data_IF_080039963445
#
_entry.id   IF_080039963445
#
_cell.length_a   1.000
_cell.length_b   1.000
_cell.length_c   1.000
_cell.angle_alpha   90.00
_cell.angle_beta   90.00
_cell.angle_gamma   90.00
#
_symmetry.space_group_name_H-M   'P 1'
#
loop_
_entity.id
_entity.type
_entity.pdbx_description
1 polymer ?
#
# COMPACT_ATOMS: atom_id res chain seq x y z
N UNK A 1 -0.51 42.96 -15.69
CA UNK A 1 -1.23 42.04 -16.47
C UNK A 1 -1.09 42.02 -17.35
N UNK A 2 -1.27 40.29 -18.21
CA UNK A 2 -2.34 39.38 -17.72
C UNK A 2 -0.92 38.45 -17.32
N UNK A 3 -1.48 37.54 -16.47
CA UNK A 3 -0.70 36.39 -16.20
C UNK A 3 -1.66 35.18 -16.59
N UNK A 4 -0.53 34.39 -17.76
CA UNK A 4 -0.99 33.32 -18.39
C UNK A 4 -1.18 31.93 -17.06
N UNK A 5 -2.17 31.92 -17.01
CA UNK A 5 -2.71 30.42 -15.65
C UNK A 5 -2.63 29.14 -16.83
N UNK A 6 -1.28 28.85 -17.05
CA UNK A 6 -1.16 27.87 -17.43
C UNK A 6 -1.88 26.65 -16.63
N UNK A 7 -2.88 25.94 -17.53
CA UNK A 7 -4.11 24.91 -16.61
C UNK A 7 -3.03 23.84 -17.02
N UNK A 8 -2.18 22.92 -15.80
CA UNK A 8 -1.90 21.71 -15.83
C UNK A 8 -3.25 20.88 -16.66
N UNK A 9 -2.77 20.13 -18.02
CA UNK A 9 -3.43 19.29 -18.58
C UNK A 9 -3.91 18.31 -17.52
N UNK A 10 -4.99 17.06 -18.07
CA UNK A 10 -5.27 15.98 -17.13
C UNK A 10 -4.22 14.88 -17.62
N UNK A 11 -3.17 14.75 -16.94
CA UNK A 11 -2.11 13.16 -17.19
C UNK A 11 -0.86 13.64 -16.02
N UNK A 12 -1.51 14.26 -14.77
CA UNK A 12 -0.79 13.79 -13.81
C UNK A 12 -0.46 12.51 -12.93
N UNK A 13 0.14 11.82 -13.77
CA UNK A 13 0.06 10.66 -13.31
C UNK A 13 1.28 10.73 -12.35
N UNK A 14 0.83 10.30 -11.08
CA UNK A 14 1.16 10.63 -9.99
C UNK A 14 2.22 9.03 -9.49
N UNK A 15 3.23 9.20 -10.38
CA UNK A 15 4.56 8.03 -10.33
C UNK A 15 5.64 8.83 -10.10
N UNK A 16 5.43 9.63 -8.86
CA UNK A 16 6.96 10.71 -8.50
C UNK A 16 7.69 9.15 -7.58
N UNK A 17 8.49 8.19 -8.51
CA UNK A 17 9.56 7.25 -8.03
C UNK A 17 10.45 8.50 -7.78
N UNK A 18 10.71 8.80 -6.31
CA UNK A 18 12.01 9.51 -5.74
C UNK A 18 13.22 8.92 -6.57
N UNK A 19 14.38 9.63 -7.03
CA UNK A 19 15.30 10.01 -7.48
C UNK A 19 16.26 8.81 -6.54
N UNK A 20 16.74 8.35 -6.55
CA UNK A 20 18.22 7.48 -6.54
C UNK A 20 18.80 6.97 -7.32
N UNK A 21 19.54 7.27 -7.84
CA UNK A 21 20.64 6.78 -8.23
C UNK A 21 21.10 5.69 -9.28
N UNK A 22 20.91 5.20 -10.70
CA UNK A 22 21.87 5.14 -11.36
C UNK A 22 23.43 4.82 -10.97
N UNK A 23 23.81 4.46 -9.99
CA UNK A 23 24.67 3.17 -9.85
C UNK A 23 24.70 2.15 -10.23
N UNK A 24 25.24 2.02 -11.08
CA UNK A 24 25.58 0.87 -11.61
C UNK A 24 24.67 -0.88 -11.37
N UNK A 25 23.46 -1.17 -12.46
CA UNK A 25 22.83 -2.72 -12.84
C UNK A 25 23.06 -3.53 -11.61
N UNK A 26 22.83 -2.52 -10.21
CA UNK A 26 22.44 -3.92 -9.16
C UNK A 26 21.01 -3.95 -9.10
N UNK A 27 20.00 -4.24 -10.11
CA UNK A 27 18.74 -4.44 -10.05
C UNK A 27 18.82 -5.35 -9.43
N UNK A 28 17.17 -5.65 -8.40
CA UNK A 28 17.48 -6.64 -7.35
C UNK A 28 16.78 -7.93 -8.06
N UNK A 29 17.87 -8.85 -8.38
CA UNK A 29 17.95 -9.98 -8.60
C UNK A 29 16.59 -10.98 -8.41
N UNK A 30 15.71 -10.81 -7.32
CA UNK A 30 14.49 -11.02 -6.84
C UNK A 30 13.53 -10.54 -7.58
N UNK A 31 12.70 -11.38 -8.13
CA UNK A 31 11.07 -10.75 -8.74
C UNK A 31 10.05 -11.83 -8.43
N UNK A 32 8.84 -11.51 -8.04
CA UNK A 32 7.98 -12.29 -7.61
C UNK A 32 6.91 -12.65 -9.04
N UNK A 33 6.64 -13.51 -9.45
CA UNK A 33 6.13 -13.94 -10.11
C UNK A 33 4.43 -14.45 -9.98
N UNK A 34 3.64 -13.84 -10.28
CA UNK A 34 2.30 -14.03 -10.06
C UNK A 34 1.54 -14.99 -11.15
N UNK A 35 1.07 -16.27 -10.75
CA UNK A 35 0.27 -16.84 -12.19
C UNK A 35 -1.26 -17.18 -11.54
N UNK A 36 -1.71 -16.94 -12.46
CA UNK A 36 -3.19 -17.00 -12.55
C UNK A 36 -3.42 -18.21 -13.85
N UNK A 37 -4.54 -18.96 -13.35
CA UNK A 37 -5.37 -20.02 -13.95
C UNK A 37 -5.80 -18.92 -15.53
N UNK A 38 -5.55 -19.34 -16.46
CA UNK A 38 -6.40 -18.55 -18.06
C UNK A 38 -7.61 -19.29 -17.87
N UNK A 39 -8.93 -17.96 -18.47
CA UNK A 39 -10.10 -17.70 -18.18
C UNK A 39 -10.58 -19.30 -18.92
N UNK A 40 -11.61 -19.69 -18.09
CA UNK A 40 -12.13 -21.08 -18.26
C UNK A 40 -11.41 -22.24 -17.85
N UNK A 41 -9.98 -22.35 -17.70
CA UNK A 41 -9.29 -23.49 -17.49
C UNK A 41 -8.77 -22.98 -16.04
N UNK A 42 -8.07 -24.63 -15.54
CA UNK A 42 -7.30 -24.58 -14.59
C UNK A 42 -5.79 -24.19 -14.52
N UNK A 43 -5.31 -24.45 -13.45
CA UNK A 43 -3.76 -23.59 -13.05
C UNK A 43 -2.93 -24.31 -13.62
N UNK A 44 -3.53 -26.11 -14.14
CA UNK A 44 -1.66 -26.44 -14.18
C UNK A 44 -1.50 -25.72 -15.63
N UNK A 45 -2.06 -25.33 -16.77
CA UNK A 45 -1.83 -24.92 -18.06
C UNK A 45 -0.67 -23.91 -17.72
N UNK A 46 -1.08 -22.50 -17.16
CA UNK A 46 -0.27 -21.78 -17.04
C UNK A 46 0.70 -22.41 -16.27
N UNK A 47 1.15 -23.17 -14.99
CA UNK A 47 2.30 -24.07 -14.71
C UNK A 47 2.93 -24.78 -15.20
N UNK A 48 2.60 -25.17 -16.27
CA UNK A 48 3.41 -26.04 -17.52
C UNK A 48 3.98 -25.01 -18.38
N UNK A 49 3.31 -23.53 -18.94
CA UNK A 49 3.74 -23.08 -19.43
C UNK A 49 4.85 -22.21 -18.82
N UNK A 50 4.44 -21.61 -17.54
CA UNK A 50 5.77 -21.14 -17.27
C UNK A 50 6.89 -22.10 -16.83
N UNK A 51 7.02 -23.60 -16.42
CA UNK A 51 8.10 -24.14 -16.63
C UNK A 51 8.79 -24.64 -18.05
N UNK A 52 8.40 -24.69 -18.97
CA UNK A 52 8.65 -24.79 -20.22
C UNK A 52 9.33 -23.57 -20.61
N UNK A 53 9.00 -22.50 -20.80
CA UNK A 53 8.90 -21.21 -21.55
C UNK A 53 9.58 -20.08 -20.47
N UNK A 54 9.34 -19.67 -19.59
CA UNK A 54 9.78 -18.58 -18.60
C UNK A 54 10.60 -19.04 -17.48
N UNK A 55 10.64 -20.03 -17.21
CA UNK A 55 11.74 -20.69 -15.80
C UNK A 55 13.15 -20.74 -16.50
N UNK A 56 13.41 -20.96 -17.99
CA UNK A 56 14.81 -21.28 -18.37
C UNK A 56 15.17 -19.76 -18.41
N UNK A 57 14.59 -18.94 -18.60
CA UNK A 57 14.74 -17.82 -19.08
C UNK A 57 15.34 -16.98 -17.48
N UNK A 58 14.56 -17.06 -16.18
CA UNK A 58 15.03 -16.49 -15.51
C UNK A 58 16.28 -17.10 -14.38
N UNK A 59 16.35 -18.85 -14.93
CA UNK A 59 17.42 -19.47 -14.16
C UNK A 59 18.69 -18.59 -15.81
N UNK A 60 18.61 -18.76 -16.49
CA UNK A 60 19.67 -18.31 -16.93
C UNK A 60 20.25 -16.91 -16.83
N UNK A 61 19.25 -16.06 -16.68
CA UNK A 61 19.46 -14.64 -15.82
C UNK A 61 19.93 -14.67 -14.63
N UNK A 62 20.32 -15.86 -13.70
CA UNK A 62 20.67 -15.77 -12.69
C UNK A 62 19.79 -15.18 -11.53
N UNK A 63 18.07 -15.14 -12.06
CA UNK A 63 17.27 -14.02 -11.31
C UNK A 63 16.75 -14.93 -10.29
N UNK A 64 16.43 -15.41 -9.21
CA UNK A 64 15.70 -15.19 -7.66
C UNK A 64 14.43 -14.96 -8.29
N UNK A 65 13.47 -16.29 -8.02
CA UNK A 65 12.26 -15.96 -7.80
C UNK A 65 11.12 -16.43 -7.17
N UNK A 66 10.13 -16.02 -6.45
CA UNK A 66 9.14 -16.10 -6.14
C UNK A 66 7.95 -16.80 -6.62
N UNK A 67 6.92 -17.90 -6.63
CA UNK A 67 5.68 -17.60 -7.79
C UNK A 67 5.13 -17.63 -6.32
N UNK A 68 3.58 -16.71 -6.46
CA UNK A 68 2.32 -16.91 -5.92
C UNK A 68 1.16 -16.82 -7.17
N UNK A 69 1.00 -18.28 -6.52
CA UNK A 69 -0.15 -19.04 -7.84
C UNK A 69 -1.38 -18.30 -6.77
N UNK A 70 -2.80 -18.47 -7.99
CA UNK A 70 -4.16 -18.05 -7.20
C UNK A 70 -5.37 -18.73 -8.03
N UNK A 71 -6.14 -19.65 -7.42
CA UNK A 71 -7.10 -20.17 -7.93
C UNK A 71 -7.94 -19.66 -8.11
N UNK A 72 -8.52 -18.49 -7.70
CA UNK A 72 -9.76 -17.82 -7.75
C UNK A 72 -9.48 -16.43 -8.56
N UNK A 73 -10.19 -16.29 -9.37
CA UNK A 73 -9.92 -14.48 -9.74
C UNK A 73 -10.35 -13.37 -8.51
N UNK A 74 -9.22 -12.52 -8.46
CA UNK A 74 -9.45 -11.70 -7.89
C UNK A 74 -8.36 -11.65 -6.57
N UNK A 75 -8.40 -13.07 -6.28
CA UNK A 75 -7.50 -13.47 -5.05
C UNK A 75 -5.92 -12.82 -4.96
N UNK A 76 -5.30 -12.81 -6.52
CA UNK A 76 -3.79 -11.93 -6.32
C UNK A 76 -4.10 -10.36 -5.99
N UNK A 77 -5.49 -9.82 -6.60
CA UNK A 77 -5.68 -8.61 -6.57
C UNK A 77 -5.75 -7.95 -5.41
N UNK A 78 -6.64 -8.63 -4.46
CA UNK A 78 -6.09 -8.72 -2.95
C UNK A 78 -4.77 -9.00 -2.09
N UNK A 79 -4.41 -10.01 -2.55
CA UNK A 79 -2.96 -9.92 -1.84
C UNK A 79 -2.23 -9.31 -1.76
N UNK A 80 -2.19 -8.36 -3.19
CA UNK A 80 -1.07 -7.43 -3.94
C UNK A 80 -1.82 -6.09 -3.12
N UNK A 81 -2.88 -6.17 -3.25
CA UNK A 81 -3.72 -4.79 -2.41
C UNK A 81 -3.14 -4.82 -0.53
N UNK A 82 -3.07 -5.76 0.11
CA UNK A 82 -2.86 -5.61 1.43
C UNK A 82 -1.36 -5.68 1.13
N UNK A 83 -0.51 -6.44 0.53
CA UNK A 83 1.21 -6.46 0.64
C UNK A 83 1.59 -4.81 0.52
N UNK A 84 0.90 -4.30 -0.09
CA UNK A 84 0.71 -2.62 -0.94
C UNK A 84 0.78 -1.81 0.73
N UNK A 85 -0.63 -2.01 0.72
CA UNK A 85 -1.32 -1.32 2.04
C UNK A 85 -0.26 -1.67 3.81
N UNK A 86 -0.15 -2.73 3.97
CA UNK A 86 0.68 -2.96 4.90
C UNK A 86 2.09 -2.20 4.80
N UNK A 87 3.11 -2.44 3.91
CA UNK A 87 4.37 -1.68 3.21
C UNK A 87 3.93 -0.49 3.59
N UNK A 88 2.72 0.35 3.34
CA UNK A 88 2.80 1.58 3.20
C UNK A 88 2.54 2.05 4.57
N UNK A 89 1.56 1.55 5.58
CA UNK A 89 1.70 1.77 6.88
C UNK A 89 3.13 1.42 7.54
N UNK A 90 3.85 0.56 7.03
CA UNK A 90 5.36 0.24 7.42
C UNK A 90 6.07 1.21 7.54
N UNK A 91 6.24 1.74 5.97
CA UNK A 91 7.00 2.65 5.91
C UNK A 91 6.33 4.24 6.04
N UNK A 92 5.01 4.42 6.56
CA UNK A 92 4.00 5.64 7.37
C UNK A 92 4.78 5.48 8.88
N UNK A 93 4.70 4.55 9.27
CA UNK A 93 5.43 4.32 10.62
C UNK A 93 6.69 4.32 10.60
N UNK A 94 7.71 4.20 9.84
CA UNK A 94 9.09 4.60 9.90
C UNK A 94 9.14 6.23 9.83
N UNK A 95 8.38 6.82 8.90
CA UNK A 95 8.73 7.67 8.63
C UNK A 95 8.41 8.46 9.72
N UNK A 96 7.50 8.49 10.26
CA UNK A 96 6.76 9.37 11.46
C UNK A 96 7.84 8.31 13.15
N UNK A 97 9.11 8.30 13.22
CA UNK A 97 9.55 8.67 14.12
C UNK A 97 10.55 9.94 14.60
N UNK A 98 9.37 10.78 14.87
CA UNK A 98 9.85 11.41 15.92
C UNK A 98 10.48 10.70 17.11
N UNK A 99 11.65 11.64 18.09
CA UNK A 99 12.01 10.71 18.96
C UNK A 99 10.81 10.69 20.11
N UNK A 100 9.98 9.84 19.81
CA UNK A 100 8.93 9.37 21.09
C UNK A 100 9.40 8.91 21.91
N UNK A 101 10.29 9.58 23.08
CA UNK A 101 10.50 8.88 24.20
C UNK A 101 9.46 7.83 24.49
N UNK A 102 9.84 6.80 24.86
CA UNK A 102 9.18 5.79 25.18
C UNK A 102 8.15 6.18 26.85
N UNK A 103 7.13 7.17 26.63
CA UNK A 103 6.71 7.35 27.79
C UNK A 103 5.48 5.66 28.31
N UNK A 104 6.00 4.58 28.42
CA UNK A 104 5.13 3.96 28.63
C UNK A 104 4.83 3.84 29.96
N UNK A 105 4.30 5.14 30.21
CA UNK A 105 3.42 5.58 31.69
C UNK A 105 1.86 5.47 31.35
N UNK A 106 1.22 4.24 32.03
CA UNK A 106 -0.05 4.55 32.46
C UNK A 106 -0.63 5.96 33.17
N UNK A 107 -0.11 7.06 32.74
CA UNK A 107 -0.70 8.29 33.11
C UNK A 107 -1.79 8.67 32.38
N UNK A 108 -3.17 8.25 32.78
CA UNK A 108 -4.30 9.59 32.56
C UNK A 108 -4.06 11.33 32.72
N UNK A 109 -3.30 10.93 31.92
CA UNK A 109 -3.37 12.48 31.58
C UNK A 109 -4.57 13.26 31.56
N UNK A 110 -4.85 13.87 32.79
CA UNK A 110 -6.11 14.97 32.95
C UNK A 110 -5.80 16.45 32.31
N UNK A 111 -5.83 16.25 30.88
CA UNK A 111 -6.66 17.18 29.96
C UNK A 111 -7.26 17.71 30.63
N UNK A 112 -7.92 18.80 30.90
CA UNK A 112 -9.16 18.97 31.46
C UNK A 112 -9.61 19.95 30.31
N UNK A 113 -10.18 19.27 29.40
CA UNK A 113 -11.36 19.86 28.14
C UNK A 113 -12.19 19.68 29.33
N UNK A 114 -12.98 21.26 29.43
CA UNK A 114 -13.92 21.33 30.60
C UNK A 114 -15.14 21.67 28.99
N UNK A 115 -15.11 20.68 28.07
CA UNK A 115 -16.05 20.58 27.14
C UNK A 115 -15.99 19.10 26.18
N UNK A 116 -17.42 19.05 25.92
CA UNK A 116 -18.20 18.04 25.35
C UNK A 116 -17.37 17.70 24.06
N UNK A 117 -16.69 16.21 23.84
CA UNK A 117 -16.13 16.02 22.00
C UNK A 117 -17.01 15.49 21.67
N UNK A 118 -18.37 15.87 20.66
CA UNK A 118 -19.23 14.78 20.16
C UNK A 118 -18.64 14.78 19.13
N UNK A 119 -17.98 13.33 18.52
CA UNK A 119 -17.59 12.80 17.64
C UNK A 119 -19.00 11.80 16.67
N UNK A 120 -19.62 12.50 15.43
CA UNK A 120 -20.47 12.01 14.90
C UNK A 120 -22.07 12.73 14.91
N UNK A 121 -23.08 12.46 14.46
CA UNK A 121 -24.16 13.10 14.15
C UNK A 121 -25.33 12.74 15.36
N UNK A 122 -24.95 11.79 15.63
CA UNK A 122 -26.10 11.06 16.59
C UNK A 122 -25.67 11.75 17.77
N UNK A 123 -24.16 11.84 17.80
CA UNK A 123 -23.57 11.71 19.21
C UNK A 123 -23.94 13.48 19.57
N UNK A 124 -23.70 14.24 18.45
CA UNK A 124 -23.94 15.83 18.44
C UNK A 124 -24.93 15.97 18.91
N UNK A 125 -26.24 14.98 18.20
CA UNK A 125 -27.94 15.52 18.52
C UNK A 125 -27.59 15.54 20.05
N UNK A 126 -27.28 14.29 20.71
CA UNK A 126 -27.04 14.08 22.31
C UNK A 126 -26.72 14.98 23.04
N UNK A 127 -25.75 15.89 22.56
CA UNK A 127 -25.25 16.69 23.22
C UNK A 127 -25.72 17.94 23.14
N UNK A 128 -26.10 18.02 22.08
CA UNK A 128 -27.33 19.44 21.90
C UNK A 128 -28.59 19.12 22.75
N UNK A 129 -29.29 17.98 22.56
CA UNK A 129 -30.19 17.62 23.40
C UNK A 129 -30.49 17.63 25.20
N UNK A 130 -28.90 17.86 25.61
CA UNK A 130 -28.76 17.53 26.94
C UNK A 130 -28.60 18.83 27.58
N UNK A 131 -28.05 19.87 26.40
CA UNK A 131 -27.56 21.24 26.98
C UNK A 131 -29.14 22.52 26.95
N UNK A 132 -29.73 21.68 26.45
CA UNK A 132 -31.09 22.52 26.12
C UNK A 132 -32.33 22.33 26.90
N UNK A 133 -31.94 21.68 28.25
CA UNK A 133 -32.84 21.28 29.71
C UNK A 133 -32.49 22.29 30.54
#
# INVERSE_FOLDING_TARGET
MPFGLKVPSKNKLIFSRVAGGIAGLEMPRKVTVYITAPPGDGLEKSRTWFREYVKPILVAGAVDYEIKEAKSPGQIETSVMEEIVHRCREAAEASFTLPVDNMNNKKKSEVAYDGILAIDRNANREVLSALGK
#
